data_IF_057507920159
#
_entry.id   IF_057507920159
#
_cell.length_a   1.000
_cell.length_b   1.000
_cell.length_c   1.000
_cell.angle_alpha   90.00
_cell.angle_beta   90.00
_cell.angle_gamma   90.00
#
_symmetry.space_group_name_H-M   'P 1'
#
loop_
_entity.id
_entity.type
_entity.pdbx_description
1 polymer ?
#
# COMPACT_ATOMS: atom_id res chain seq x y z
N UNK A 1 59.62 -38.51 21.58
CA UNK A 1 59.67 -36.81 22.15
C UNK A 1 61.45 -37.16 22.05
N UNK A 2 61.64 -36.10 20.95
CA UNK A 2 63.36 -35.62 20.83
C UNK A 2 63.09 -34.12 21.60
N UNK A 3 63.56 -34.51 22.78
CA UNK A 3 63.38 -33.20 23.42
C UNK A 3 64.81 -32.95 23.21
N UNK A 4 65.30 -31.69 23.77
CA UNK A 4 66.80 -31.48 23.13
C UNK A 4 67.21 -32.13 24.06
N UNK A 5 68.23 -33.09 24.02
CA UNK A 5 68.94 -34.16 25.14
C UNK A 5 69.78 -32.71 25.54
N UNK A 6 69.88 -32.45 26.45
CA UNK A 6 70.87 -31.44 27.29
C UNK A 6 71.86 -32.77 28.15
N UNK A 7 72.71 -32.98 27.55
CA UNK A 7 74.32 -33.69 28.02
C UNK A 7 74.45 -33.28 29.31
N UNK A 8 74.24 -33.74 30.50
CA UNK A 8 74.25 -32.77 31.61
C UNK A 8 75.56 -33.54 31.77
N UNK A 9 76.35 -34.32 31.78
CA UNK A 9 77.40 -34.93 31.55
C UNK A 9 78.35 -34.13 31.05
N UNK A 10 78.18 -33.78 29.81
CA UNK A 10 79.37 -32.96 29.29
C UNK A 10 79.53 -31.69 29.47
N UNK A 11 78.37 -31.01 30.01
CA UNK A 11 78.74 -29.67 30.77
C UNK A 11 78.76 -29.66 32.00
N UNK A 12 78.34 -30.40 33.00
CA UNK A 12 79.27 -30.60 33.85
C UNK A 12 81.23 -30.91 33.69
N UNK A 13 81.56 -31.86 32.62
CA UNK A 13 82.97 -31.45 32.78
C UNK A 13 83.42 -30.67 31.86
N UNK A 14 82.37 -29.88 30.96
CA UNK A 14 82.84 -27.92 30.84
C UNK A 14 83.09 -27.76 31.88
N UNK A 15 82.18 -27.04 33.22
CA UNK A 15 82.83 -26.47 34.08
C UNK A 15 83.74 -26.83 34.86
N UNK A 16 84.12 -27.88 34.67
CA UNK A 16 85.39 -28.07 35.69
C UNK A 16 86.38 -27.83 34.69
N UNK A 17 86.58 -28.36 33.37
CA UNK A 17 87.74 -28.02 32.74
C UNK A 17 87.72 -26.47 31.90
N UNK A 18 87.01 -25.40 32.23
CA UNK A 18 87.02 -24.19 31.57
C UNK A 18 86.69 -23.40 32.86
N UNK A 19 85.93 -23.80 33.62
CA UNK A 19 85.47 -22.86 34.30
C UNK A 19 85.98 -23.28 36.03
N UNK A 20 86.63 -23.96 35.94
CA UNK A 20 87.64 -24.48 37.06
C UNK A 20 87.07 -25.00 38.71
N UNK A 21 85.58 -24.90 38.28
CA UNK A 21 84.33 -25.33 39.30
C UNK A 21 84.93 -26.65 39.91
N UNK A 22 84.22 -26.78 41.37
CA UNK A 22 84.34 -27.89 41.64
C UNK A 22 83.81 -29.18 41.41
N UNK A 23 83.72 -30.78 41.00
CA UNK A 23 83.04 -31.39 41.09
C UNK A 23 81.24 -31.72 41.48
N UNK A 24 81.24 -31.54 42.90
CA UNK A 24 79.94 -30.77 43.51
C UNK A 24 79.29 -30.13 42.76
N UNK A 25 80.17 -28.77 42.37
CA UNK A 25 79.60 -27.51 42.25
C UNK A 25 79.28 -28.01 40.49
N UNK A 26 79.74 -28.16 39.86
CA UNK A 26 79.60 -28.82 38.18
C UNK A 26 78.62 -29.72 38.37
N UNK A 27 78.20 -30.40 38.48
CA UNK A 27 77.32 -31.55 39.02
C UNK A 27 75.93 -30.68 39.62
N UNK A 28 75.97 -29.80 40.71
CA UNK A 28 74.72 -29.50 40.57
C UNK A 28 74.71 -28.16 40.12
N UNK A 29 75.30 -27.32 39.21
CA UNK A 29 74.87 -26.55 38.43
C UNK A 29 74.04 -26.85 37.39
N UNK A 30 74.65 -27.78 36.56
CA UNK A 30 74.03 -29.24 35.70
C UNK A 30 73.10 -29.83 35.51
N UNK A 31 72.61 -30.05 37.01
CA UNK A 31 71.25 -30.86 37.46
C UNK A 31 70.12 -29.74 37.21
N UNK A 32 70.24 -28.78 38.12
CA UNK A 32 69.35 -27.11 38.17
C UNK A 32 69.36 -26.51 36.51
N UNK A 33 70.27 -26.96 35.76
CA UNK A 33 70.10 -26.35 34.86
C UNK A 33 69.23 -27.39 33.62
N UNK A 34 69.68 -28.33 33.81
CA UNK A 34 68.84 -29.53 33.13
C UNK A 34 67.34 -30.07 33.53
N UNK A 35 66.72 -29.50 34.53
CA UNK A 35 65.93 -29.64 35.16
C UNK A 35 64.80 -28.69 34.77
N UNK A 36 65.79 -27.13 34.86
CA UNK A 36 65.03 -25.90 34.62
C UNK A 36 64.74 -26.33 33.21
N UNK A 37 65.34 -26.62 32.13
CA UNK A 37 65.39 -26.47 30.38
C UNK A 37 64.12 -27.77 30.34
N UNK A 38 64.04 -28.95 31.02
CA UNK A 38 63.25 -29.63 30.91
C UNK A 38 61.87 -29.87 31.03
N UNK A 39 61.68 -28.55 32.03
CA UNK A 39 60.18 -28.27 32.18
C UNK A 39 59.25 -27.10 31.80
N UNK A 40 60.60 -26.80 30.97
CA UNK A 40 59.83 -24.88 30.51
C UNK A 40 59.96 -24.83 28.82
N UNK A 41 60.11 -25.67 28.34
CA UNK A 41 60.08 -25.36 26.62
C UNK A 41 59.40 -26.86 26.01
N UNK A 42 58.45 -26.10 25.35
CA UNK A 42 57.75 -26.64 23.92
C UNK A 42 58.53 -27.45 23.40
N UNK A 43 57.67 -29.28 23.73
CA UNK A 43 58.75 -29.97 22.75
C UNK A 43 58.27 -29.76 21.09
N UNK A 44 59.16 -30.66 20.47
CA UNK A 44 58.95 -31.07 19.11
C UNK A 44 57.34 -31.39 18.50
N UNK A 45 56.68 -31.88 19.98
CA UNK A 45 55.59 -32.73 19.79
C UNK A 45 54.50 -31.77 19.96
N UNK A 46 54.57 -30.88 20.51
CA UNK A 46 53.74 -29.90 21.05
C UNK A 46 53.69 -28.81 19.70
N UNK A 47 54.81 -28.28 18.89
CA UNK A 47 54.98 -27.78 17.80
C UNK A 47 53.96 -28.45 16.45
N UNK A 48 54.67 -29.77 16.30
CA UNK A 48 53.87 -30.39 15.43
C UNK A 48 52.34 -30.55 15.84
N UNK A 49 51.91 -31.01 17.20
CA UNK A 49 50.75 -30.60 17.26
C UNK A 49 49.90 -29.26 17.33
N UNK A 50 50.34 -28.17 17.39
CA UNK A 50 50.36 -26.88 17.10
C UNK A 50 50.06 -26.69 15.58
N UNK A 51 50.82 -26.88 15.19
CA UNK A 51 51.09 -26.29 13.12
C UNK A 51 49.80 -27.56 13.25
N UNK A 52 49.37 -28.71 13.31
CA UNK A 52 48.40 -29.47 12.60
C UNK A 52 47.14 -28.62 13.18
N UNK A 53 46.71 -28.02 14.48
CA UNK A 53 45.33 -27.50 15.07
C UNK A 53 45.51 -26.02 13.70
N UNK A 54 46.25 -25.66 14.11
CA UNK A 54 46.42 -24.52 12.98
C UNK A 54 46.06 -24.60 11.78
N UNK A 55 46.92 -25.94 11.09
CA UNK A 55 45.95 -26.08 9.11
C UNK A 55 44.28 -26.63 9.52
N UNK A 56 44.38 -27.18 10.56
CA UNK A 56 43.05 -27.51 10.53
C UNK A 56 42.43 -26.27 10.63
N UNK A 57 42.38 -25.84 11.77
CA UNK A 57 41.77 -23.99 11.39
C UNK A 57 41.88 -23.11 10.36
N UNK A 58 42.91 -23.34 10.04
CA UNK A 58 42.52 -22.26 8.46
C UNK A 58 41.99 -23.21 7.21
N UNK A 59 41.98 -24.44 7.48
CA UNK A 59 41.24 -24.94 6.43
C UNK A 59 39.50 -24.83 7.12
N UNK A 60 39.25 -24.78 7.77
CA UNK A 60 37.84 -24.37 8.26
C UNK A 60 37.45 -23.78 8.08
N UNK A 61 38.11 -22.17 8.42
CA UNK A 61 38.08 -20.98 7.95
C UNK A 61 37.87 -20.73 5.99
N UNK A 62 39.08 -21.16 5.46
CA UNK A 62 38.42 -21.57 3.96
C UNK A 62 37.50 -22.27 4.00
N UNK A 63 36.85 -22.99 4.39
CA UNK A 63 35.86 -23.30 4.21
C UNK A 63 34.36 -22.95 4.25
N UNK A 64 34.44 -22.21 5.39
CA UNK A 64 33.36 -21.21 5.86
C UNK A 64 33.09 -20.16 4.77
N UNK A 65 34.53 -19.49 4.45
CA UNK A 65 34.67 -18.77 3.89
C UNK A 65 34.00 -18.77 1.93
N UNK A 66 34.44 -19.97 1.77
CA UNK A 66 33.72 -20.90 0.66
C UNK A 66 32.07 -20.85 0.22
N UNK A 67 31.75 -21.72 1.63
CA UNK A 67 29.93 -21.13 2.11
C UNK A 67 29.22 -20.22 2.08
N UNK A 68 30.28 -19.16 2.64
CA UNK A 68 29.52 -17.71 2.82
C UNK A 68 29.51 -17.15 1.69
N UNK A 69 30.58 -17.27 0.76
CA UNK A 69 30.34 -17.02 -1.05
C UNK A 69 29.62 -17.48 -1.62
N UNK A 70 29.20 -19.02 -1.56
CA UNK A 70 28.11 -19.55 -2.18
C UNK A 70 26.89 -19.20 -1.56
N UNK A 71 26.21 -19.05 -0.58
CA UNK A 71 25.10 -18.09 0.17
C UNK A 71 25.17 -17.01 -0.57
N UNK A 72 25.99 -15.78 -0.07
CA UNK A 72 25.89 -14.69 -0.44
C UNK A 72 25.48 -14.36 -2.15
N UNK A 73 25.73 -15.22 -3.11
CA UNK A 73 25.63 -15.61 -3.97
C UNK A 73 24.16 -15.71 -4.68
N UNK A 74 23.78 -16.78 -3.91
CA UNK A 74 22.58 -17.47 -3.91
C UNK A 74 21.44 -16.39 -3.60
N UNK A 75 21.56 -15.81 -2.42
CA UNK A 75 20.31 -15.03 -2.06
C UNK A 75 20.62 -13.59 -3.10
N UNK A 76 21.54 -13.26 -3.02
CA UNK A 76 21.87 -11.84 -4.65
C UNK A 76 21.32 -12.42 -5.48
N UNK A 77 20.91 -13.83 -6.06
CA UNK A 77 20.35 -14.39 -7.21
C UNK A 77 18.87 -14.32 -7.32
N UNK A 78 18.16 -15.00 -5.96
CA UNK A 78 17.08 -14.41 -5.15
C UNK A 78 16.40 -13.39 -4.85
N UNK A 79 17.08 -12.55 -4.68
CA UNK A 79 16.22 -11.08 -4.62
C UNK A 79 16.58 -10.24 -5.67
N UNK A 80 17.55 -10.66 -6.55
CA UNK A 80 17.11 -10.49 -7.67
C UNK A 80 16.13 -11.12 -8.76
N UNK A 81 15.80 -12.10 -8.49
CA UNK A 81 15.11 -13.29 -9.00
C UNK A 81 13.74 -12.61 -8.85
N UNK A 82 13.20 -12.08 -7.38
CA UNK A 82 12.20 -11.63 -6.51
C UNK A 82 12.13 -10.46 -7.38
N UNK A 83 13.05 -8.93 -7.43
CA UNK A 83 13.03 -7.97 -7.90
C UNK A 83 12.23 -7.87 -9.06
N UNK A 84 12.74 -8.97 -9.88
CA UNK A 84 12.70 -8.80 -11.50
C UNK A 84 10.57 -9.23 -11.65
N UNK A 85 10.55 -10.48 -11.21
CA UNK A 85 9.05 -10.91 -10.47
C UNK A 85 8.17 -9.57 -10.32
N UNK A 86 8.64 -9.24 -8.93
CA UNK A 86 7.49 -7.70 -8.54
C UNK A 86 7.96 -6.74 -9.70
N UNK A 87 8.89 -6.36 -10.88
CA UNK A 87 8.70 -5.15 -10.90
C UNK A 87 7.56 -5.75 -12.56
N UNK A 88 7.64 -7.02 -12.88
CA UNK A 88 7.02 -7.74 -14.09
C UNK A 88 5.68 -7.72 -13.17
N UNK A 89 5.08 -8.45 -11.91
CA UNK A 89 3.56 -7.43 -11.56
C UNK A 89 3.21 -6.29 -11.87
N UNK A 90 4.28 -5.06 -11.19
CA UNK A 90 3.78 -4.00 -11.27
C UNK A 90 3.40 -3.39 -12.35
N UNK A 91 3.89 -3.46 -13.45
CA UNK A 91 3.89 -3.77 -14.78
C UNK A 91 2.40 -3.87 -15.37
N UNK A 92 2.32 -5.42 -14.63
CA UNK A 92 1.35 -5.92 -15.14
C UNK A 92 -0.25 -5.30 -14.59
N UNK A 93 -0.43 -4.65 -13.39
CA UNK A 93 -1.05 -3.69 -12.73
C UNK A 93 -1.79 -2.29 -13.47
N UNK A 94 -0.16 -1.95 -13.75
CA UNK A 94 -0.23 -1.12 -14.26
C UNK A 94 -1.44 -1.10 -15.61
N UNK A 95 -0.95 -2.16 -16.21
CA UNK A 95 -1.36 -2.22 -17.35
C UNK A 95 -3.41 -2.32 -17.17
N UNK A 96 -3.14 -3.32 -16.25
CA UNK A 96 -4.53 -3.52 -16.38
C UNK A 96 -5.12 -2.34 -15.43
N UNK A 97 -5.13 -1.53 -14.71
CA UNK A 97 -5.65 -0.13 -14.68
C UNK A 97 -6.29 0.45 -15.12
N UNK A 98 -4.82 0.53 -16.42
CA UNK A 98 -5.07 1.50 -17.65
C UNK A 98 -6.03 1.40 -18.89
N UNK A 99 -6.64 -0.12 -18.49
CA UNK A 99 -7.32 -1.08 -19.45
C UNK A 99 -8.85 -0.18 -18.61
N UNK A 100 -9.32 -0.77 -17.06
CA UNK A 100 -10.27 -0.45 -16.30
C UNK A 100 -10.48 0.96 -16.04
N UNK A 101 -9.78 2.03 -16.07
CA UNK A 101 -9.82 3.65 -16.47
C UNK A 101 -10.27 3.72 -17.54
N UNK A 102 -9.67 3.23 -18.78
CA UNK A 102 -10.07 3.70 -20.06
C UNK A 102 -11.95 2.70 -19.79
N UNK A 103 -12.11 1.96 -19.85
CA UNK A 103 -13.27 1.09 -19.84
C UNK A 103 -14.48 1.95 -19.13
N UNK A 104 -14.17 2.46 -17.85
CA UNK A 104 -14.85 3.37 -16.56
C UNK A 104 -15.30 4.65 -17.28
N UNK A 105 -13.96 5.47 -18.25
CA UNK A 105 -14.25 6.79 -19.23
C UNK A 105 -15.23 6.64 -19.95
N UNK A 106 -15.31 5.11 -20.56
CA UNK A 106 -16.41 5.12 -21.76
C UNK A 106 -17.59 4.42 -21.36
N UNK A 107 -17.60 4.20 -20.48
CA UNK A 107 -18.81 3.65 -19.72
C UNK A 107 -19.65 5.31 -19.32
N UNK A 108 -19.27 6.12 -18.22
CA UNK A 108 -19.38 7.59 -17.87
C UNK A 108 -19.68 8.34 -19.49
N UNK A 109 -18.88 8.45 -20.43
CA UNK A 109 -19.20 9.03 -21.36
C UNK A 109 -20.83 8.68 -22.59
N UNK A 110 -20.59 7.31 -22.44
CA UNK A 110 -21.89 6.58 -22.68
C UNK A 110 -23.09 7.18 -21.95
N UNK A 111 -23.31 6.69 -20.77
CA UNK A 111 -24.25 7.19 -19.78
C UNK A 111 -24.52 8.70 -19.62
N UNK A 112 -23.49 9.78 -19.79
CA UNK A 112 -23.81 10.94 -19.94
C UNK A 112 -24.48 11.48 -20.91
N UNK A 113 -24.34 10.89 -22.53
CA UNK A 113 -24.96 10.95 -23.42
C UNK A 113 -26.31 10.01 -23.57
N UNK A 114 -26.89 9.22 -22.83
CA UNK A 114 -28.17 8.86 -22.80
C UNK A 114 -28.31 9.41 -21.67
N UNK A 115 -28.50 10.08 -20.62
CA UNK A 115 -28.73 11.11 -19.55
C UNK A 115 -29.72 12.05 -20.68
N UNK A 116 -28.35 12.70 -21.15
CA UNK A 116 -28.45 14.12 -21.95
C UNK A 116 -29.61 13.83 -23.16
N UNK A 117 -29.89 12.37 -23.66
CA UNK A 117 -31.07 12.35 -24.63
C UNK A 117 -31.90 12.07 -23.92
N UNK A 118 -32.12 11.49 -22.65
CA UNK A 118 -33.18 11.24 -22.00
C UNK A 118 -34.19 12.45 -21.69
N UNK A 119 -33.34 13.71 -20.94
CA UNK A 119 -33.41 14.86 -20.95
C UNK A 119 -33.93 16.13 -21.87
N UNK A 120 -33.64 15.72 -23.31
CA UNK A 120 -34.10 16.39 -24.08
C UNK A 120 -35.20 15.75 -24.91
N UNK A 121 -35.60 14.65 -24.40
CA UNK A 121 -36.73 13.98 -24.88
C UNK A 121 -37.87 14.26 -23.63
N UNK A 122 -37.61 14.05 -22.79
CA UNK A 122 -38.46 14.56 -21.56
C UNK A 122 -38.91 16.22 -21.53
N UNK A 123 -37.89 17.10 -22.07
CA UNK A 123 -38.26 18.29 -22.50
C UNK A 123 -39.28 18.48 -24.04
N UNK A 124 -38.59 18.05 -25.01
CA UNK A 124 -39.89 18.06 -26.01
C UNK A 124 -41.39 17.25 -25.81
N UNK A 125 -41.25 16.40 -24.81
CA UNK A 125 -42.65 16.14 -24.00
C UNK A 125 -43.16 16.92 -23.50
N UNK A 126 -43.07 17.61 -22.71
CA UNK A 126 -43.27 18.59 -21.81
C UNK A 126 -43.75 19.79 -22.60
N UNK A 127 -42.52 20.45 -22.78
CA UNK A 127 -42.69 21.88 -24.23
C UNK A 127 -44.19 21.41 -25.43
N UNK A 128 -44.12 19.87 -25.45
CA UNK A 128 -45.62 19.40 -26.45
C UNK A 128 -46.97 19.34 -25.76
N UNK A 129 -46.32 19.15 -24.62
CA UNK A 129 -47.74 19.39 -23.74
C UNK A 129 -48.62 20.59 -23.02
N UNK A 130 -47.54 21.74 -23.03
CA UNK A 130 -48.06 23.17 -22.50
C UNK A 130 -48.81 23.73 -23.66
N UNK A 131 -49.15 23.43 -25.06
CA UNK A 131 -50.29 23.98 -25.94
C UNK A 131 -51.58 23.59 -25.45
N UNK A 132 -51.58 21.92 -25.36
CA UNK A 132 -52.79 21.14 -24.86
C UNK A 132 -53.23 21.60 -23.40
N UNK A 133 -52.26 21.95 -22.48
CA UNK A 133 -52.79 21.93 -21.70
C UNK A 133 -53.48 23.51 -20.88
N UNK A 134 -52.90 24.47 -22.15
CA UNK A 134 -53.51 25.92 -22.45
C UNK A 134 -54.63 26.09 -22.84
N UNK A 135 -55.14 24.99 -24.17
CA UNK A 135 -56.24 24.98 -25.10
C UNK A 135 -57.45 24.39 -23.56
N UNK A 136 -56.70 23.26 -22.88
CA UNK A 136 -57.53 22.79 -21.80
C UNK A 136 -58.24 23.93 -20.87
N UNK A 137 -57.41 24.73 -20.23
CA UNK A 137 -57.80 25.75 -19.40
C UNK A 137 -58.24 27.08 -20.31
N UNK A 138 -57.83 27.32 -21.22
CA UNK A 138 -58.68 28.20 -21.92
C UNK A 138 -60.31 27.63 -22.61
N UNK A 139 -60.72 26.38 -22.58
CA UNK A 139 -62.23 26.10 -22.89
C UNK A 139 -62.53 25.65 -21.67
N UNK A 140 -62.41 25.93 -20.50
CA UNK A 140 -62.63 25.86 -19.05
C UNK A 140 -63.18 27.42 -19.05
N UNK A 141 -62.17 28.26 -19.29
CA UNK A 141 -62.18 29.87 -18.48
C UNK A 141 -63.77 30.64 -19.54
N UNK A 142 -63.50 29.86 -20.71
CA UNK A 142 -64.33 30.60 -21.85
C UNK A 142 -65.88 29.71 -21.08
N UNK A 143 -65.95 28.50 -20.69
CA UNK A 143 -66.57 27.72 -20.43
C UNK A 143 -67.54 28.16 -18.66
N UNK A 144 -66.70 29.03 -18.20
CA UNK A 144 -66.96 30.09 -16.43
C UNK A 144 -67.58 31.00 -16.90
N UNK A 145 -66.86 31.64 -17.90
CA UNK A 145 -67.67 33.43 -18.54
C UNK A 145 -68.60 32.93 -19.08
N UNK A 146 -69.01 31.78 -19.62
CA UNK A 146 -70.37 31.75 -19.96
C UNK A 146 -71.56 31.97 -19.30
N UNK A 147 -70.66 30.79 -18.36
CA UNK A 147 -72.06 30.46 -17.04
C UNK A 147 -72.14 31.81 -16.09
N UNK A 148 -70.81 32.77 -15.93
CA UNK A 148 -70.93 34.15 -15.11
C UNK A 148 -72.32 35.05 -16.04
N UNK A 149 -71.85 34.87 -17.53
CA UNK A 149 -72.81 35.67 -18.41
C UNK A 149 -74.67 35.80 -17.85
N UNK A 150 -74.31 34.05 -18.39
CA UNK A 150 -75.73 33.65 -18.04
C UNK A 150 -76.13 34.17 -16.71
N UNK A 151 -75.64 33.90 -15.96
CA UNK A 151 -76.14 33.99 -14.53
C UNK A 151 -76.48 35.57 -14.21
N UNK A 152 -75.69 36.64 -14.62
CA UNK A 152 -76.02 38.31 -15.14
C UNK A 152 -76.88 37.83 -15.35
N UNK A 153 -77.67 37.93 -17.10
CA UNK A 153 -78.46 38.23 -17.91
C UNK A 153 -79.69 38.01 -16.71
N UNK A 154 -79.95 36.62 -16.12
CA UNK A 154 -81.12 36.48 -15.31
C UNK A 154 -80.84 37.14 -13.88
N UNK A 155 -80.53 37.32 -13.42
CA UNK A 155 -80.10 38.07 -12.12
C UNK A 155 -81.24 39.55 -12.57
N UNK A 156 -80.15 40.24 -13.88
CA UNK A 156 -80.41 41.46 -14.46
C UNK A 156 -82.26 41.46 -15.20
N UNK A 157 -82.48 40.40 -15.59
CA UNK A 157 -83.62 39.97 -15.81
C UNK A 157 -84.70 40.18 -15.18
N UNK A 158 -84.51 39.58 -13.96
CA UNK A 158 -85.33 38.81 -12.70
C UNK A 158 -85.15 40.75 -11.86
N UNK A 159 -84.52 41.57 -11.61
CA UNK A 159 -84.32 42.94 -11.10
C UNK A 159 -85.47 43.78 -11.94
N UNK A 160 -85.05 43.47 -13.31
CA UNK A 160 -86.13 44.45 -14.05
C UNK A 160 -87.27 43.97 -14.13
N UNK A 161 -87.73 43.17 -14.08
CA UNK A 161 -88.95 42.40 -14.00
C UNK A 161 -89.60 42.61 -12.84
N UNK A 162 -88.95 42.33 -11.44
CA UNK A 162 -89.08 43.04 -10.11
C UNK A 162 -89.47 44.69 -10.46
N UNK A 163 -88.75 45.52 -10.59
CA UNK A 163 -88.71 46.87 -11.14
C UNK A 163 -90.41 47.56 -11.59
N UNK A 164 -90.22 47.24 -12.40
CA UNK A 164 -90.93 47.03 -13.53
C UNK A 164 -92.70 46.79 -12.93
N UNK A 165 -92.38 45.30 -12.10
CA UNK A 165 -93.68 45.14 -11.20
C UNK A 165 -94.09 45.95 -10.46
N UNK A 166 -93.28 46.70 -9.48
CA UNK A 166 -93.21 48.07 -8.55
C UNK A 166 -93.63 48.94 -9.13
N UNK A 167 -92.85 49.63 -10.45
CA UNK A 167 -93.51 50.81 -10.84
C UNK A 167 -95.29 50.53 -11.46
N UNK A 168 -95.79 49.43 -11.84
CA UNK A 168 -96.80 49.29 -12.33
C UNK A 168 -97.83 49.26 -10.90
N UNK A 169 -97.51 48.28 -9.96
CA UNK A 169 -98.10 48.34 -8.51
C UNK A 169 -98.21 50.37 -8.56
N UNK A 170 -97.46 51.13 -8.64
CA UNK A 170 -97.19 52.23 -8.16
C UNK A 170 -98.15 53.15 -8.96
N UNK A 171 -97.59 52.89 -10.71
CA UNK A 171 -99.03 53.87 -11.24
C UNK A 171 -100.27 53.30 -10.74
N UNK A 172 -100.65 52.16 -10.58
CA UNK A 172 -102.14 51.63 -10.23
C UNK A 172 -102.57 52.49 -8.95
N UNK A 173 -101.70 52.43 -7.88
CA UNK A 173 -102.09 53.02 -6.50
C UNK A 173 -101.94 54.60 -6.48
N UNK A 174 -101.31 55.10 -6.98
CA UNK A 174 -101.24 56.78 -7.48
C UNK A 174 -102.90 57.14 -7.44
N UNK A 175 -103.08 58.07 -6.18
CA UNK A 175 -104.58 58.53 -6.70
C UNK A 175 -104.86 59.52 -7.94
N UNK A 176 -105.64 59.31 -8.40
CA UNK A 176 -105.90 60.44 -9.53
C UNK A 176 -106.14 62.09 -8.31
N UNK A 177 -105.59 63.10 -8.58
CA UNK A 177 -105.82 64.37 -8.25
C UNK A 177 -106.61 64.73 -9.45
#
# INVERSE_FOLDING_TARGET
MTAVAFDTLKFARALRERAHLTAEQAEGLSEVFAEAVQGGLPTRADLQGLEGSVTAEFAAVRAEIAGFRVETRNEFAAVRAEMKAEFAAVRSEIAAFKVETRSEFAAVRAEMKAEFAAVRSEMKTEFAAVPSEMRTESTSVRSELKLLEQRMTIKLGAMLVALGGILIAAIRYMPAR
#
